data_IF_958054137024
#
_entry.id   IF_958054137024
#
_cell.length_a   1.000
_cell.length_b   1.000
_cell.length_c   1.000
_cell.angle_alpha   90.00
_cell.angle_beta   90.00
_cell.angle_gamma   90.00
#
_symmetry.space_group_name_H-M   'P 1'
#
loop_
_entity.id
_entity.type
_entity.pdbx_description
1 polymer ?
#
# COMPACT_ATOMS: atom_id res chain seq x y z
N UNK A 1 -3.71 -23.30 -12.78
CA UNK A 1 -4.64 -22.80 -12.85
C UNK A 1 -6.26 -23.31 -12.17
N UNK A 2 -6.76 -22.40 -11.36
CA UNK A 2 -8.09 -22.70 -10.56
C UNK A 2 -8.32 -21.16 -9.89
N UNK A 3 -8.82 -20.31 -10.46
CA UNK A 3 -9.41 -19.15 -10.18
C UNK A 3 -10.67 -19.51 -9.41
N UNK A 4 -11.21 -19.42 -7.79
CA UNK A 4 -12.43 -19.69 -7.24
C UNK A 4 -12.71 -18.49 -6.84
N UNK A 5 -13.95 -17.52 -7.98
CA UNK A 5 -14.82 -17.27 -7.71
C UNK A 5 -15.53 -17.61 -7.44
N UNK A 6 -16.19 -16.51 -6.02
CA UNK A 6 -17.31 -16.73 -5.23
C UNK A 6 -18.03 -15.83 -5.06
N UNK A 7 -18.95 -15.45 -6.33
CA UNK A 7 -19.81 -14.44 -6.87
C UNK A 7 -20.99 -14.60 -5.81
N UNK A 8 -21.37 -14.15 -4.47
CA UNK A 8 -22.59 -14.15 -3.78
C UNK A 8 -23.03 -12.95 -4.27
N UNK A 9 -23.80 -13.07 -5.39
CA UNK A 9 -24.95 -11.73 -5.34
C UNK A 9 -26.84 -12.61 -6.14
N UNK A 10 -27.07 -13.01 -4.94
CA UNK A 10 -29.00 -13.29 -5.31
C UNK A 10 -29.28 -12.21 -4.16
N UNK A 11 -30.34 -12.00 -4.95
CA UNK A 11 -31.44 -11.00 -4.56
C UNK A 11 -31.20 -9.44 -4.31
N UNK A 12 -31.35 -8.61 -4.99
CA UNK A 12 -32.20 -7.02 -4.08
C UNK A 12 -31.57 -6.02 -4.89
N UNK A 13 -31.52 -5.41 -5.82
CA UNK A 13 -31.12 -4.10 -5.51
C UNK A 13 -32.49 -3.47 -5.00
N UNK A 14 -31.64 -3.08 -3.93
CA UNK A 14 -32.09 -1.18 -3.63
C UNK A 14 -30.94 -0.63 -3.04
N UNK A 15 -30.56 0.21 -4.16
CA UNK A 15 -29.38 1.15 -4.18
C UNK A 15 -30.36 2.40 -3.34
N UNK A 16 -30.49 2.02 -1.97
CA UNK A 16 -30.21 3.10 -1.08
C UNK A 16 -29.13 3.59 -1.01
N UNK A 17 -28.77 4.76 -1.77
CA UNK A 17 -26.98 5.61 -1.34
C UNK A 17 -27.89 6.60 -0.28
N UNK A 18 -27.86 6.31 1.15
CA UNK A 18 -27.67 6.30 2.11
C UNK A 18 -25.91 6.76 2.03
N UNK A 19 -25.67 8.12 1.62
CA UNK A 19 -24.61 8.77 1.57
C UNK A 19 -24.18 8.48 3.55
N UNK A 20 -22.92 7.66 3.49
CA UNK A 20 -22.24 7.87 4.66
C UNK A 20 -20.66 7.56 4.11
N UNK A 21 -20.47 8.94 4.26
CA UNK A 21 -19.01 9.83 4.09
C UNK A 21 -17.92 8.60 3.27
N UNK A 22 -17.21 9.76 2.45
CA UNK A 22 -16.22 9.30 1.48
C UNK A 22 -15.98 8.64 0.61
N UNK A 23 -16.19 9.58 -0.91
CA UNK A 23 -15.92 9.49 -2.12
C UNK A 23 -14.96 8.03 -2.26
N UNK A 24 -15.20 8.22 -3.85
CA UNK A 24 -15.04 6.95 -4.71
C UNK A 24 -13.66 7.70 -5.40
N UNK A 25 -12.03 7.59 -4.97
CA UNK A 25 -10.72 8.26 -5.19
C UNK A 25 -9.66 7.40 -4.16
N UNK A 26 -9.23 7.13 -4.19
CA UNK A 26 -8.02 6.97 -5.54
C UNK A 26 -7.44 5.39 -5.33
N UNK A 27 -7.97 4.23 -6.15
CA UNK A 27 -7.55 3.01 -6.10
C UNK A 27 -6.00 2.86 -7.27
N UNK A 28 -4.94 4.00 -6.70
CA UNK A 28 -3.80 3.54 -7.02
C UNK A 28 -2.59 3.56 -6.71
N UNK A 29 -2.41 2.93 -5.75
CA UNK A 29 -1.65 2.34 -4.78
C UNK A 29 -1.03 1.08 -4.91
N UNK A 30 -1.32 0.40 -6.43
CA UNK A 30 -0.52 -1.13 -6.36
C UNK A 30 0.06 -0.16 -7.49
N UNK A 31 2.07 -0.97 -7.90
CA UNK A 31 2.73 -0.97 -8.52
C UNK A 31 3.47 -2.06 -8.53
N UNK A 32 4.09 -2.30 -9.75
CA UNK A 32 4.96 -3.55 -10.10
C UNK A 32 5.81 -2.58 -11.33
N UNK A 33 7.55 -2.61 -10.87
CA UNK A 33 8.18 -2.16 -11.46
C UNK A 33 9.46 -2.64 -11.30
N UNK A 34 10.29 -2.91 -12.85
CA UNK A 34 11.76 -2.88 -12.67
C UNK A 34 12.44 -2.31 -12.66
N UNK A 35 12.41 -0.87 -12.81
CA UNK A 35 13.41 0.26 -13.26
C UNK A 35 14.66 0.38 -12.00
N UNK A 36 15.51 0.91 -12.86
CA UNK A 36 16.41 1.32 -11.52
C UNK A 36 16.15 2.36 -10.82
N UNK A 37 15.32 3.09 -10.96
CA UNK A 37 15.03 3.93 -10.21
C UNK A 37 13.79 4.45 -9.82
N UNK A 38 12.46 4.19 -9.02
CA UNK A 38 11.30 4.79 -8.90
C UNK A 38 10.75 5.19 -7.62
N UNK A 39 10.03 6.27 -7.56
CA UNK A 39 9.73 7.01 -6.59
C UNK A 39 8.44 6.33 -5.97
N UNK A 40 8.55 5.72 -5.37
CA UNK A 40 6.60 5.41 -4.62
C UNK A 40 5.95 6.00 -3.64
N UNK A 41 4.60 6.65 -3.74
CA UNK A 41 4.46 7.70 -2.95
C UNK A 41 3.15 6.69 -2.12
N UNK A 42 2.26 7.19 -1.47
CA UNK A 42 1.23 6.52 -0.45
C UNK A 42 -0.06 7.51 -1.35
N UNK A 43 -1.26 6.21 -1.76
CA UNK A 43 -2.21 6.87 -1.89
C UNK A 43 -2.86 8.10 -1.37
N UNK A 44 -3.08 9.33 -2.06
CA UNK A 44 -3.26 10.66 -1.72
C UNK A 44 -1.93 11.69 -1.46
N UNK A 45 -0.82 11.01 -1.17
CA UNK A 45 0.22 12.37 -0.78
C UNK A 45 0.07 13.43 -1.82
N UNK A 46 0.84 14.60 -1.35
CA UNK A 46 1.11 14.58 -0.40
C UNK A 46 -0.04 14.96 1.15
N UNK A 47 -1.35 14.74 0.53
CA UNK A 47 -2.11 14.62 2.16
C UNK A 47 -2.23 13.19 2.37
N UNK A 48 -2.95 13.22 3.73
CA UNK A 48 -2.75 12.13 4.15
C UNK A 48 -3.55 10.80 3.84
N UNK A 49 -3.11 9.42 3.78
CA UNK A 49 -3.54 8.11 3.24
C UNK A 49 -4.91 7.89 3.83
N UNK A 50 -5.98 7.50 3.29
CA UNK A 50 -7.47 6.63 3.73
C UNK A 50 -7.43 5.64 4.62
N UNK A 51 -8.28 5.92 5.75
CA UNK A 51 -8.37 4.73 6.42
C UNK A 51 -8.70 3.27 5.97
N UNK A 52 -8.39 2.27 6.23
CA UNK A 52 -8.57 0.53 5.71
C UNK A 52 -8.03 0.46 4.05
N UNK A 53 -6.87 1.37 3.88
CA UNK A 53 -6.32 1.44 2.57
C UNK A 53 -4.93 -0.02 2.96
N UNK A 54 -5.36 -0.81 1.53
CA UNK A 54 -4.35 -1.66 1.38
C UNK A 54 -3.16 -1.92 0.08
N UNK A 55 -2.44 -1.38 0.32
CA UNK A 55 -1.50 -1.17 -1.11
C UNK A 55 0.10 -1.75 -0.83
N UNK A 56 -0.20 -2.29 -2.60
CA UNK A 56 0.62 -3.37 -2.43
C UNK A 56 1.81 -3.32 -3.71
N UNK A 57 2.96 -2.78 -3.66
CA UNK A 57 4.42 -2.40 -4.47
C UNK A 57 5.11 -3.82 -4.69
N UNK A 58 5.55 -4.24 -5.71
CA UNK A 58 6.25 -5.15 -6.25
C UNK A 58 7.42 -4.61 -6.98
N UNK A 59 8.46 -4.79 -6.07
CA UNK A 59 9.65 -4.30 -7.28
C UNK A 59 10.17 -5.55 -7.70
N UNK A 60 10.19 -6.22 -8.90
CA UNK A 60 10.88 -7.39 -9.39
C UNK A 60 12.55 -6.61 -9.73
N UNK A 61 12.95 -7.68 -10.22
CA UNK A 61 14.68 -7.39 -10.21
C UNK A 61 14.92 -7.40 -12.13
N UNK A 62 15.46 -6.69 -12.10
CA UNK A 62 15.47 -6.20 -13.56
C UNK A 62 16.08 -6.73 -14.73
N UNK A 63 17.64 -7.29 -14.21
CA UNK A 63 18.28 -7.99 -15.19
C UNK A 63 18.84 -9.20 -14.04
N UNK A 64 19.65 -10.15 -14.43
CA UNK A 64 20.82 -11.20 -13.88
C UNK A 64 21.61 -10.44 -13.41
N UNK A 65 22.40 -9.55 -13.13
CA UNK A 65 23.68 -8.73 -13.03
C UNK A 65 23.12 -7.88 -11.63
N UNK A 66 21.53 -7.87 -11.77
CA UNK A 66 20.96 -6.62 -10.14
C UNK A 66 20.86 -8.10 -9.36
N UNK A 67 21.55 -7.58 -7.91
CA UNK A 67 21.65 -8.43 -6.62
C UNK A 67 20.93 -7.95 -5.81
N UNK A 68 20.59 -6.39 -5.52
CA UNK A 68 20.13 -5.71 -4.20
C UNK A 68 19.49 -4.92 -4.81
N UNK A 69 18.37 -4.58 -3.89
CA UNK A 69 17.58 -3.36 -4.04
C UNK A 69 17.46 -2.32 -2.93
N UNK A 70 17.60 -1.08 -2.95
CA UNK A 70 17.56 0.06 -1.48
C UNK A 70 16.68 0.60 -1.63
N UNK A 71 15.99 1.09 -0.30
CA UNK A 71 15.01 1.74 -0.21
C UNK A 71 15.31 2.57 0.82
N UNK A 72 14.60 4.02 -0.05
CA UNK A 72 15.17 5.19 0.87
C UNK A 72 14.08 5.81 1.21
N UNK A 73 13.49 6.58 2.81
CA UNK A 73 12.48 6.44 2.84
C UNK A 73 12.19 8.34 3.44
N UNK A 74 12.14 9.11 2.58
CA UNK A 74 12.29 10.60 2.50
C UNK A 74 11.35 10.72 3.17
N UNK A 75 9.93 10.43 3.34
CA UNK A 75 9.04 10.60 4.68
C UNK A 75 7.96 9.20 4.95
N UNK A 76 7.89 9.36 6.09
CA UNK A 76 7.48 8.14 6.79
C UNK A 76 6.44 9.25 7.90
N UNK A 77 5.22 9.21 7.94
CA UNK A 77 4.65 9.06 8.88
C UNK A 77 3.45 8.40 8.75
N UNK A 78 3.65 7.24 9.75
CA UNK A 78 2.30 6.21 10.26
C UNK A 78 2.23 5.77 11.66
N UNK A 79 1.02 5.71 11.47
CA UNK A 79 0.33 5.90 13.27
C UNK A 79 1.07 5.38 14.41
N UNK A 80 1.69 5.31 15.09
CA UNK A 80 2.50 4.48 15.85
C UNK A 80 1.84 3.76 17.24
N UNK A 81 2.11 2.74 16.90
CA UNK A 81 1.49 1.34 17.87
C UNK A 81 2.27 0.28 18.30
N UNK A 82 1.71 -0.38 19.25
CA UNK A 82 2.71 -1.59 19.91
C UNK A 82 2.62 -2.01 18.90
N UNK A 83 4.17 -3.11 18.52
CA UNK A 83 4.20 -3.70 17.86
C UNK A 83 3.78 -3.53 15.85
N UNK A 84 3.70 -2.07 15.84
CA UNK A 84 2.85 -1.94 14.26
C UNK A 84 1.59 -2.90 13.87
N UNK A 85 0.45 -2.69 15.13
CA UNK A 85 -0.61 -3.26 14.89
C UNK A 85 -1.72 -2.56 13.63
N UNK A 86 -1.69 -1.40 13.64
CA UNK A 86 -2.35 -0.16 13.41
C UNK A 86 -1.91 -0.18 12.01
N UNK A 87 -1.35 0.74 11.57
CA UNK A 87 -0.44 1.44 10.55
C UNK A 87 1.13 0.94 10.48
N UNK A 88 1.39 0.67 8.76
CA UNK A 88 2.14 -0.25 8.79
C UNK A 88 2.83 -0.33 7.70
N UNK A 89 4.28 -0.13 7.33
CA UNK A 89 5.03 -0.46 6.43
C UNK A 89 5.45 -1.91 6.37
N UNK A 90 5.26 -2.89 5.81
CA UNK A 90 5.94 -4.37 5.37
C UNK A 90 6.79 -4.76 4.76
N UNK A 91 8.22 -4.65 5.05
CA UNK A 91 9.27 -4.88 4.76
C UNK A 91 9.85 -6.06 4.55
N UNK A 92 10.13 -7.33 3.55
CA UNK A 92 11.19 -8.53 4.15
C UNK A 92 10.45 -9.06 5.33
N UNK A 93 9.02 -9.25 5.76
CA UNK A 93 8.59 -9.70 7.07
C UNK A 93 8.47 -8.82 8.24
N UNK A 94 8.97 -7.75 8.42
CA UNK A 94 9.33 -6.92 9.32
C UNK A 94 8.60 -5.50 8.80
N UNK A 95 7.72 -5.56 9.95
CA UNK A 95 6.74 -4.26 10.28
C UNK A 95 7.29 -2.73 11.07
N UNK A 96 7.20 -1.76 10.26
CA UNK A 96 7.36 -0.18 10.69
C UNK A 96 6.45 0.60 10.52
N UNK A 97 6.10 1.70 11.73
CA UNK A 97 5.55 2.51 11.99
C UNK A 97 5.96 3.52 12.45
N UNK A 98 5.24 4.91 12.45
CA UNK A 98 5.05 5.59 13.55
C UNK A 98 6.31 7.31 12.36
N UNK A 99 6.59 8.22 12.78
CA UNK A 99 6.85 9.21 11.69
C UNK A 99 8.90 9.18 11.76
N UNK A 100 9.65 8.46 10.83
CA UNK A 100 11.04 8.34 10.86
C UNK A 100 11.50 8.64 10.14
N UNK A 101 12.18 9.96 9.92
CA UNK A 101 13.31 10.41 8.19
C UNK A 101 14.36 9.24 8.58
N UNK A 102 15.02 9.22 6.74
CA UNK A 102 16.36 8.79 6.26
C UNK A 102 17.33 8.17 7.13
N UNK A 103 17.66 7.23 7.14
CA UNK A 103 19.14 6.57 7.67
C UNK A 103 18.84 5.27 8.74
N UNK A 104 17.94 4.14 8.24
CA UNK A 104 18.32 2.66 8.80
C UNK A 104 19.03 1.64 8.09
N UNK A 105 20.41 2.18 8.91
CA UNK A 105 21.51 0.80 9.03
C UNK A 105 21.18 -0.14 9.59
#
# INVERSE_FOLDING_TARGET
>A
MATLSLLLILSGILVAVLGSDSDPEVTECELTTGRTLTVIKSAGFPARYGSNVDCRYTVRRRSRSVCSVTFLFNVMDLEQSPNCTKDYLLLRGEKMCGSKPIGFS
#
